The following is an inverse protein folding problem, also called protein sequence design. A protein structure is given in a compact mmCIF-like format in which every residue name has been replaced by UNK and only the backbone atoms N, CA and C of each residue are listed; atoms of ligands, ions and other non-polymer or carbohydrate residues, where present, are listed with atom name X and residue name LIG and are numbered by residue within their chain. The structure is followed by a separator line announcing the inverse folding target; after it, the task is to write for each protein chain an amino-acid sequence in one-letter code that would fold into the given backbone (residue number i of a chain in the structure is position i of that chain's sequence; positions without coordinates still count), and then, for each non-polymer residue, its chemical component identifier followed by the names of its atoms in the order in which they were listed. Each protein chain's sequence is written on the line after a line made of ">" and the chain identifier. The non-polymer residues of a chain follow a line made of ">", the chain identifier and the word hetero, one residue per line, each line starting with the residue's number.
data_IF_325586547379
#
_entry.id   IF_325586547379
#
_cell.length_a   1.000
_cell.length_b   1.000
_cell.length_c   1.000
_cell.angle_alpha   90.00
_cell.angle_beta   90.00
_cell.angle_gamma   90.00
#
_symmetry.space_group_name_H-M   'P 1'
#
loop_
_entity.id
_entity.type
_entity.pdbx_description
1 polymer ?
#
# COMPACT_ATOMS: atom_id res chain seq x y z
N UNK A 1 13.21 -2.30 -6.89
CA UNK A 1 12.31 -1.27 -6.80
C UNK A 1 10.82 -1.58 -6.40
N UNK A 2 10.84 -2.78 -6.58
CA UNK A 2 9.56 -3.14 -5.46
C UNK A 2 10.02 -3.35 -4.47
N UNK A 3 11.01 -3.92 -3.53
CA UNK A 3 11.37 -4.13 -2.05
C UNK A 3 11.48 -3.11 -1.46
N UNK A 4 11.95 -1.88 -1.98
CA UNK A 4 12.02 -0.68 -1.79
C UNK A 4 10.45 0.20 -1.52
N UNK A 5 9.39 -0.28 -1.77
CA UNK A 5 8.21 0.34 -2.07
C UNK A 5 7.58 -0.75 -1.17
N UNK A 6 7.82 -2.51 -0.57
CA UNK A 6 7.79 -2.36 0.04
C UNK A 6 7.68 -1.98 1.48
N UNK A 7 9.24 -2.01 2.15
CA UNK A 7 9.56 -1.79 3.31
C UNK A 7 8.57 -0.01 3.89
N UNK A 8 8.63 1.02 2.27
CA UNK A 8 7.73 2.02 2.67
C UNK A 8 6.31 1.56 3.16
N UNK A 9 5.75 0.74 2.38
CA UNK A 9 4.21 0.56 2.74
C UNK A 9 4.13 -0.11 3.90
N UNK A 10 5.31 -0.97 4.57
CA UNK A 10 5.26 -1.51 6.05
C UNK A 10 5.35 -0.24 6.93
N UNK A 11 6.23 0.42 6.70
CA UNK A 11 6.51 1.71 7.59
C UNK A 11 5.36 2.36 7.81
N UNK A 12 4.32 2.80 6.72
CA UNK A 12 3.28 3.81 6.48
C UNK A 12 2.13 2.98 7.61
N UNK A 13 2.14 1.82 6.94
CA UNK A 13 0.73 1.34 8.07
C UNK A 13 1.02 0.74 9.90
N UNK A 14 2.79 0.51 10.55
CA UNK A 14 2.98 0.93 11.01
C UNK A 14 2.71 1.95 11.74
N UNK A 15 2.83 3.21 10.88
CA UNK A 15 2.70 4.39 11.62
C UNK A 15 1.29 5.50 11.94
N UNK A 16 0.24 4.38 11.41
CA UNK A 16 -1.32 4.27 10.79
C UNK A 16 -2.02 4.08 12.57
N UNK A 17 -2.47 5.08 13.44
CA UNK A 17 -3.33 4.94 14.88
C UNK A 17 -3.80 3.69 14.51
N UNK A 18 -5.23 3.70 13.23
CA UNK A 18 -6.33 2.98 13.41
C UNK A 18 -6.42 2.22 12.16
N UNK A 19 -7.24 0.69 12.01
CA UNK A 19 -7.00 -0.02 11.14
C UNK A 19 -8.27 0.73 10.08
N UNK A 20 -9.01 1.17 10.15
CA UNK A 20 -9.63 2.40 8.87
C UNK A 20 -8.29 2.74 8.31
N UNK A 21 -7.69 3.48 8.76
CA UNK A 21 -6.01 4.26 8.07
C UNK A 21 -5.37 3.20 7.13
N UNK A 22 -5.17 2.16 7.83
CA UNK A 22 -4.51 1.24 7.27
C UNK A 22 -5.10 0.39 6.09
N UNK A 23 -6.61 0.01 6.26
CA UNK A 23 -7.13 -0.62 4.91
C UNK A 23 -7.31 0.57 3.83
N UNK A 24 -7.36 2.00 4.22
CA UNK A 24 -7.60 2.90 3.40
C UNK A 24 -6.40 3.30 2.47
N UNK A 25 -4.88 3.25 3.09
CA UNK A 25 -3.51 3.00 2.70
C UNK A 25 -3.67 2.18 1.55
N UNK A 26 -3.66 0.56 2.09
CA UNK A 26 -4.21 -0.99 1.20
C UNK A 26 -4.85 -0.57 -0.11
N UNK A 27 -6.07 0.28 0.08
CA UNK A 27 -7.40 0.43 -0.91
C UNK A 27 -6.41 1.60 -1.54
N UNK A 28 -5.72 2.50 -1.95
CA UNK A 28 -5.08 3.23 -2.56
C UNK A 28 -3.79 2.65 -3.42
N UNK A 29 -3.31 1.95 -2.47
CA UNK A 29 -1.81 0.85 -3.10
C UNK A 29 -2.39 0.09 -3.88
N UNK A 30 -3.81 -0.10 -4.02
CA UNK A 30 -3.92 -1.47 -4.84
C UNK A 30 -4.86 -0.40 -6.58
N UNK A 31 -5.36 0.59 -5.72
CA UNK A 31 -5.60 1.17 -6.93
C UNK A 31 -4.72 1.84 -8.03
N UNK A 32 -3.67 2.23 -6.95
CA UNK A 32 -2.33 2.76 -8.05
C UNK A 32 -1.69 1.56 -8.78
N UNK A 33 -1.43 0.63 -8.56
CA UNK A 33 -0.95 -0.68 -9.34
C UNK A 33 -1.99 -0.88 -10.50
N UNK A 34 -3.39 -0.96 -10.18
CA UNK A 34 -4.01 -1.08 -11.15
C UNK A 34 -4.15 -0.44 -11.98
N UNK A 35 -4.01 1.06 -12.18
CA UNK A 35 -4.29 1.70 -13.31
C UNK A 35 -2.34 2.00 -13.49
N UNK A 36 -1.51 1.24 -13.02
CA UNK A 36 0.09 0.58 -13.65
C UNK A 36 -0.24 -0.36 -14.88
N UNK A 37 -1.22 -0.66 -15.05
CA UNK A 37 -1.50 -2.17 -15.74
C UNK A 37 -0.90 -3.25 -14.93
N UNK A 38 -0.52 -3.09 -13.60
CA UNK A 38 -0.05 -4.30 -12.51
C UNK A 38 -1.26 -4.73 -12.08
N UNK A 39 -1.91 -6.38 -12.12
CA UNK A 39 -2.46 -6.86 -11.62
C UNK A 39 -2.02 -7.67 -10.04
N UNK A 40 -2.75 -7.50 -9.32
CA UNK A 40 -2.38 -7.37 -7.91
C UNK A 40 -2.21 -8.69 -7.65
N UNK A 41 -1.22 -9.73 -6.90
CA UNK A 41 -0.54 -10.96 -6.93
C UNK A 41 -1.73 -11.65 -5.62
#
# INVERSE_FOLDING_TARGET
>A
MLAHAQDLVYTLKELMPTQYQKDNLEAMLALFLEAQGHPLP
#
